data_IF_742761411237
#
_entry.id   IF_742761411237
#
_cell.length_a   1.000
_cell.length_b   1.000
_cell.length_c   1.000
_cell.angle_alpha   90.00
_cell.angle_beta   90.00
_cell.angle_gamma   90.00
#
_symmetry.space_group_name_H-M   'P 1'
#
loop_
_entity.id
_entity.type
_entity.pdbx_description
1 polymer ?
#
# COMPACT_ATOMS: atom_id res chain seq x y z
N UNK A 1 11.10 -25.69 -14.79
CA UNK A 1 11.06 -24.67 -15.23
C UNK A 1 9.98 -23.70 -14.20
N UNK A 2 11.33 -22.45 -13.74
CA UNK A 2 11.37 -22.20 -12.38
C UNK A 2 9.60 -21.26 -12.74
N UNK A 3 8.52 -21.68 -11.43
CA UNK A 3 7.03 -20.79 -11.40
C UNK A 3 7.70 -20.41 -9.84
N UNK A 4 8.24 -18.67 -9.91
CA UNK A 4 8.08 -17.70 -9.06
C UNK A 4 6.99 -17.23 -8.97
N UNK A 5 6.52 -16.47 -7.96
CA UNK A 5 5.37 -15.94 -7.63
C UNK A 5 5.36 -14.35 -8.32
N UNK A 6 4.20 -13.94 -8.72
CA UNK A 6 4.29 -12.73 -9.43
C UNK A 6 3.90 -11.84 -8.08
N UNK A 7 3.98 -10.35 -8.19
CA UNK A 7 3.86 -9.53 -6.90
C UNK A 7 2.31 -10.01 -6.10
N UNK A 8 1.49 -10.23 -7.06
CA UNK A 8 -0.10 -10.53 -6.40
C UNK A 8 0.53 -12.07 -5.37
N UNK A 9 0.50 -12.84 -5.87
CA UNK A 9 1.18 -14.03 -5.40
C UNK A 9 1.82 -14.01 -4.04
N UNK A 10 2.69 -12.86 -3.85
CA UNK A 10 3.52 -12.21 -3.20
C UNK A 10 3.23 -11.58 -2.10
N UNK A 11 1.58 -11.27 -2.67
CA UNK A 11 0.91 -10.39 -1.72
C UNK A 11 -0.13 -11.32 -1.03
N UNK A 12 -0.42 -12.50 -1.28
CA UNK A 12 -1.92 -13.10 -0.90
C UNK A 12 -1.52 -14.41 -0.59
N UNK A 13 0.17 -14.54 -0.76
CA UNK A 13 0.46 -16.17 0.14
C UNK A 13 -0.05 -16.03 2.00
N UNK A 14 -1.24 -16.26 2.42
CA UNK A 14 -1.29 -16.81 3.88
C UNK A 14 -0.55 -18.25 3.89
N UNK A 15 0.09 -18.50 4.87
CA UNK A 15 0.72 -19.92 4.81
C UNK A 15 -0.37 -20.68 5.27
N UNK A 16 -0.84 -21.73 4.58
CA UNK A 16 -2.01 -22.81 5.16
C UNK A 16 -1.36 -23.97 5.59
N UNK A 17 -1.70 -23.83 7.25
CA UNK A 17 -1.06 -25.25 8.27
C UNK A 17 -1.10 -26.46 7.67
N UNK A 18 -1.26 -26.57 6.50
CA UNK A 18 -1.13 -28.00 5.98
C UNK A 18 0.02 -28.73 5.71
N UNK A 19 0.43 -28.07 5.90
CA UNK A 19 2.34 -29.01 5.20
C UNK A 19 3.42 -29.26 6.85
N UNK A 20 2.50 -29.67 7.96
CA UNK A 20 3.12 -30.38 9.26
C UNK A 20 2.61 -31.41 9.54
N UNK A 21 3.12 -32.81 8.60
CA UNK A 21 3.07 -34.22 8.81
C UNK A 21 3.80 -35.14 8.29
N UNK A 22 4.91 -35.24 7.81
CA UNK A 22 6.15 -36.57 8.14
C UNK A 22 7.54 -36.15 7.77
N UNK A 23 7.73 -36.44 8.95
CA UNK A 23 8.76 -37.54 9.38
C UNK A 23 9.38 -37.69 10.81
N UNK A 24 9.21 -38.80 10.94
CA UNK A 24 9.81 -39.15 12.16
C UNK A 24 11.33 -40.14 11.54
N UNK A 25 12.23 -39.87 12.18
CA UNK A 25 13.65 -40.86 12.85
C UNK A 25 14.91 -40.31 12.15
N UNK A 26 16.08 -40.68 13.38
CA UNK A 26 17.10 -40.41 13.17
C UNK A 26 18.43 -39.64 13.71
N UNK A 27 18.39 -39.58 14.83
CA UNK A 27 19.84 -39.62 15.34
C UNK A 27 21.19 -37.83 15.06
N UNK A 28 21.29 -37.62 16.41
CA UNK A 28 21.94 -36.74 16.94
C UNK A 28 23.26 -36.89 16.27
N UNK A 29 24.44 -35.73 15.83
CA UNK A 29 25.20 -35.36 16.64
C UNK A 29 25.55 -33.94 17.13
N UNK A 30 26.25 -34.10 18.45
CA UNK A 30 27.29 -32.99 18.77
C UNK A 30 27.44 -31.78 18.87
N UNK A 31 27.02 -31.22 20.26
CA UNK A 31 26.86 -29.87 19.97
C UNK A 31 28.66 -29.49 20.00
N UNK A 32 28.48 -28.47 18.81
CA UNK A 32 30.00 -27.77 18.93
C UNK A 32 29.44 -26.20 19.39
N UNK A 33 29.62 -25.47 20.95
CA UNK A 33 29.67 -24.13 21.37
C UNK A 33 29.91 -23.44 20.32
N UNK A 34 28.95 -22.59 19.41
CA UNK A 34 29.26 -21.61 18.76
C UNK A 34 29.24 -20.45 19.88
N UNK A 35 30.54 -19.46 20.09
CA UNK A 35 30.67 -18.28 20.61
C UNK A 35 30.22 -17.05 19.82
N UNK A 36 28.74 -16.50 20.16
CA UNK A 36 28.27 -15.14 19.39
C UNK A 36 29.64 -14.62 19.40
N UNK A 37 29.94 -14.25 17.97
CA UNK A 37 30.80 -12.78 17.55
C UNK A 37 29.70 -11.56 18.14
N UNK A 38 30.67 -10.92 18.70
CA UNK A 38 30.09 -9.31 19.20
C UNK A 38 29.57 -8.63 18.03
N UNK A 39 27.92 -8.52 18.12
CA UNK A 39 27.24 -7.21 17.24
C UNK A 39 27.48 -6.38 17.33
N UNK A 40 28.20 -5.50 17.01
CA UNK A 40 28.57 -3.88 16.91
C UNK A 40 27.10 -3.61 16.81
N UNK A 41 26.51 -2.73 17.30
CA UNK A 41 25.35 -2.25 17.19
C UNK A 41 25.51 -1.06 16.72
N UNK A 42 24.63 -0.82 15.13
CA UNK A 42 25.14 0.14 14.33
C UNK A 42 24.83 1.64 15.03
N UNK A 43 24.66 2.69 15.14
CA UNK A 43 24.58 3.44 16.05
C UNK A 43 22.64 4.04 15.46
N UNK A 44 21.90 4.51 16.06
CA UNK A 44 20.56 5.16 15.57
C UNK A 44 21.16 6.14 14.25
N UNK A 45 20.03 5.54 13.19
CA UNK A 45 20.02 6.80 12.29
C UNK A 45 19.59 8.12 12.70
N UNK A 46 20.40 8.88 12.43
CA UNK A 46 19.93 10.35 12.76
C UNK A 46 18.86 10.59 11.94
N UNK A 47 17.80 11.22 12.11
CA UNK A 47 16.97 12.21 11.55
C UNK A 47 17.59 12.63 10.07
N UNK A 48 18.56 13.17 9.74
CA UNK A 48 19.05 13.72 8.54
C UNK A 48 19.44 12.24 8.00
N UNK A 49 19.94 11.27 8.30
CA UNK A 49 20.14 9.85 7.62
C UNK A 49 18.72 9.43 7.07
N UNK A 50 17.65 9.12 7.85
CA UNK A 50 16.54 8.51 7.78
C UNK A 50 15.88 9.60 6.30
N UNK A 51 15.82 11.11 6.61
CA UNK A 51 15.40 11.47 5.38
C UNK A 51 15.80 11.47 4.13
N UNK A 52 17.46 11.47 4.54
CA UNK A 52 18.37 11.58 2.79
C UNK A 52 17.84 9.87 2.58
N UNK A 53 17.89 9.19 3.42
CA UNK A 53 17.33 7.24 2.39
C UNK A 53 16.11 7.38 2.20
N UNK A 54 14.96 8.30 2.78
CA UNK A 54 13.69 8.39 2.09
C UNK A 54 14.13 8.52 1.00
N UNK A 55 14.59 10.05 0.22
CA UNK A 55 15.03 10.75 -0.51
C UNK A 55 15.44 10.14 -1.86
N UNK A 56 16.56 8.86 -1.59
CA UNK A 56 17.55 7.66 -2.51
C UNK A 56 16.49 7.14 -3.07
N UNK A 57 15.80 6.64 -2.10
CA UNK A 57 14.79 5.34 -2.43
C UNK A 57 13.59 5.67 -3.07
N UNK A 58 12.89 7.11 -3.34
CA UNK A 58 11.90 7.69 -4.02
C UNK A 58 12.95 8.23 -5.68
N UNK A 59 14.33 8.33 -5.28
CA UNK A 59 14.98 8.61 -6.29
C UNK A 59 15.39 7.65 -7.20
N UNK A 60 15.63 6.36 -6.57
CA UNK A 60 16.01 5.04 -7.01
C UNK A 60 14.10 4.09 -8.57
N UNK A 61 13.28 4.82 -7.71
CA UNK A 61 12.10 4.31 -8.22
C UNK A 61 11.33 5.82 -9.37
N UNK A 62 11.72 6.82 -9.19
CA UNK A 62 10.91 8.15 -9.79
C UNK A 62 12.37 8.72 -10.61
N UNK A 63 13.61 8.35 -10.40
CA UNK A 63 14.45 9.14 -11.04
C UNK A 63 14.94 9.83 -10.20
N UNK A 64 16.34 10.90 -10.71
CA UNK A 64 17.25 11.45 -9.62
C UNK A 64 16.24 13.14 -9.45
N UNK A 65 15.83 13.51 -8.05
CA UNK A 65 15.11 15.14 -8.60
C UNK A 65 16.44 15.93 -8.17
N UNK A 66 17.67 15.86 -7.96
CA UNK A 66 18.87 17.20 -8.16
C UNK A 66 18.47 17.83 -9.17
N UNK A 67 18.69 16.91 -10.53
CA UNK A 67 18.26 17.59 -11.85
C UNK A 67 17.11 18.75 -12.09
N UNK A 68 15.86 18.55 -11.42
CA UNK A 68 14.65 19.20 -11.28
C UNK A 68 14.84 20.40 -10.20
N UNK A 69 15.20 20.02 -8.88
CA UNK A 69 15.56 21.34 -7.87
C UNK A 69 16.46 22.15 -8.07
N UNK A 70 17.90 21.53 -8.38
CA UNK A 70 18.58 22.59 -9.20
C UNK A 70 18.84 23.10 -11.00
N UNK A 71 17.37 23.35 -11.45
CA UNK A 71 17.38 23.86 -12.81
C UNK A 71 17.08 25.36 -12.35
N UNK A 72 17.52 26.14 -13.14
CA UNK A 72 17.14 28.00 -12.72
C UNK A 72 15.88 28.18 -13.11
N UNK A 73 14.74 27.16 -13.40
CA UNK A 73 13.46 26.93 -13.45
C UNK A 73 12.83 26.01 -12.62
N UNK A 74 12.69 26.10 -11.23
CA UNK A 74 12.72 24.21 -10.82
C UNK A 74 11.24 24.09 -11.06
N UNK A 75 10.34 25.42 -11.31
CA UNK A 75 8.78 25.06 -11.28
C UNK A 75 8.57 24.38 -13.06
N UNK A 76 9.06 25.29 -13.69
CA UNK A 76 8.61 24.82 -14.66
C UNK A 76 9.09 23.15 -15.30
N UNK A 77 10.63 22.86 -14.33
CA UNK A 77 11.23 21.72 -14.47
C UNK A 77 10.21 20.59 -14.07
N UNK A 78 9.94 20.75 -12.34
CA UNK A 78 8.72 19.80 -11.67
C UNK A 78 7.15 19.98 -12.72
N UNK A 79 6.93 20.87 -13.50
CA UNK A 79 5.77 20.78 -13.84
C UNK A 79 5.53 19.85 -15.54
N UNK A 80 7.08 19.89 -15.82
CA UNK A 80 7.19 19.17 -17.20
C UNK A 80 7.75 17.35 -16.64
N UNK A 81 8.35 17.14 -15.51
CA UNK A 81 8.68 16.36 -15.16
C UNK A 81 7.54 15.33 -15.31
N UNK A 82 8.51 13.85 -15.78
CA UNK A 82 7.56 12.38 -16.14
C UNK A 82 8.04 11.31 -15.30
N UNK A 83 7.44 10.72 -14.59
CA UNK A 83 8.48 9.79 -13.78
C UNK A 83 8.78 8.16 -14.87
N UNK A 84 9.71 7.78 -14.40
CA UNK A 84 10.43 6.59 -15.31
C UNK A 84 9.41 5.73 -16.23
N UNK A 85 9.36 5.50 -17.27
CA UNK A 85 8.76 3.96 -17.72
C UNK A 85 9.20 2.85 -17.78
N UNK A 86 10.77 2.70 -17.34
CA UNK A 86 11.35 1.50 -17.11
C UNK A 86 12.57 2.04 -16.00
N UNK A 87 12.69 0.91 -15.14
CA UNK A 87 11.46 0.07 -14.87
C UNK A 87 10.20 0.63 -13.88
N UNK A 88 10.56 2.20 -13.66
CA UNK A 88 10.19 3.11 -12.57
C UNK A 88 8.92 2.36 -11.80
N UNK A 89 8.03 2.39 -11.51
CA UNK A 89 7.20 1.82 -10.56
C UNK A 89 7.03 0.51 -10.33
N UNK A 90 7.71 -0.50 -11.87
CA UNK A 90 7.62 -1.72 -12.29
C UNK A 90 6.31 -1.48 -12.90
N UNK A 91 5.48 -2.51 -13.69
CA UNK A 91 4.53 -2.72 -14.33
C UNK A 91 4.14 -2.80 -15.65
N UNK A 92 3.23 -2.56 -16.51
CA UNK A 92 3.42 -2.17 -17.50
C UNK A 92 3.14 -0.61 -17.50
N UNK A 93 4.23 -0.63 -18.82
CA UNK A 93 5.00 1.43 -18.65
C UNK A 93 5.94 2.06 -17.63
N UNK A 94 6.18 0.89 -16.79
CA UNK A 94 6.68 1.43 -15.79
C UNK A 94 5.37 2.23 -14.62
N UNK A 95 4.56 1.78 -14.45
CA UNK A 95 3.27 2.28 -13.72
C UNK A 95 2.81 0.67 -13.20
N UNK A 96 2.79 1.42 -12.00
CA UNK A 96 2.13 -0.29 -10.86
C UNK A 96 1.01 0.60 -9.52
N UNK A 97 0.09 0.39 -9.79
CA UNK A 97 -0.99 1.30 -8.80
C UNK A 97 -0.58 1.81 -7.82
N UNK A 98 -0.38 0.55 -7.03
CA UNK A 98 0.39 0.39 -5.33
C UNK A 98 1.15 0.91 -5.38
N UNK A 99 2.31 0.62 -6.17
CA UNK A 99 3.56 1.21 -5.76
C UNK A 99 3.81 2.90 -6.13
N UNK A 100 3.26 3.59 -6.73
CA UNK A 100 2.41 4.47 -7.38
C UNK A 100 1.75 5.38 -6.24
N UNK A 101 0.79 4.68 -5.54
CA UNK A 101 -0.25 5.50 -4.62
C UNK A 101 1.11 5.83 -3.18
N UNK A 102 1.47 4.72 -2.99
CA UNK A 102 2.91 5.43 -2.04
C UNK A 102 3.76 6.23 -2.72
N UNK A 103 4.11 6.10 -3.93
CA UNK A 103 4.87 7.25 -4.57
C UNK A 103 4.43 8.52 -4.27
N UNK A 104 3.03 9.27 -4.46
CA UNK A 104 2.19 9.83 -4.28
C UNK A 104 1.92 10.57 -2.68
N UNK A 105 1.99 9.51 -1.97
CA UNK A 105 1.86 9.68 -0.40
C UNK A 105 3.70 10.44 -0.06
N UNK A 106 4.35 9.29 -0.20
CA UNK A 106 5.88 10.08 -0.34
C UNK A 106 6.20 11.30 -0.96
N UNK A 107 5.96 11.49 -1.95
CA UNK A 107 5.88 13.11 -2.57
C UNK A 107 5.08 14.23 -1.25
N UNK A 108 4.16 14.04 -1.05
CA UNK A 108 3.25 15.13 -0.79
C UNK A 108 4.27 14.54 1.47
N UNK A 109 4.93 13.74 1.78
CA UNK A 109 5.56 13.85 3.05
C UNK A 109 6.61 14.52 2.82
N UNK A 110 7.94 13.96 1.55
CA UNK A 110 8.61 15.20 1.19
C UNK A 110 8.88 16.31 1.33
N UNK A 111 7.63 17.10 0.46
CA UNK A 111 6.94 18.18 0.30
C UNK A 111 7.02 19.14 1.84
N UNK A 112 6.23 18.55 2.72
CA UNK A 112 6.40 18.74 4.15
C UNK A 112 7.29 18.80 4.94
N UNK A 113 7.99 17.77 4.76
CA UNK A 113 9.11 17.30 5.60
C UNK A 113 10.30 18.40 5.47
N UNK A 114 10.17 18.72 3.94
CA UNK A 114 11.65 19.60 3.86
C UNK A 114 10.84 20.71 2.84
N UNK A 115 10.28 21.21 3.50
CA UNK A 115 9.30 22.43 2.87
C UNK A 115 9.34 22.65 1.77
N UNK A 116 9.41 21.59 0.63
CA UNK A 116 9.71 22.27 -0.69
C UNK A 116 8.41 21.88 -1.60
N UNK A 117 7.95 22.85 -2.08
CA UNK A 117 7.14 22.44 -2.93
C UNK A 117 6.64 21.90 -4.22
N UNK A 118 7.89 22.06 -4.65
CA UNK A 118 7.85 21.10 -6.02
C UNK A 118 7.93 19.39 -6.06
N UNK A 119 7.69 18.60 -4.91
CA UNK A 119 7.67 17.56 -4.50
C UNK A 119 6.18 17.31 -4.96
N UNK A 120 5.23 18.70 -4.60
CA UNK A 120 3.21 18.21 -4.14
C UNK A 120 3.39 18.67 -6.10
N UNK A 121 4.25 19.58 -6.32
CA UNK A 121 4.43 19.30 -8.77
C UNK A 121 4.39 17.69 -8.94
N UNK A 122 5.50 17.15 -8.49
CA UNK A 122 5.74 15.88 -8.53
C UNK A 122 4.54 15.19 -8.49
N UNK A 123 3.90 14.66 -7.45
CA UNK A 123 2.80 14.16 -6.57
C UNK A 123 1.83 14.50 -7.75
N UNK A 124 1.08 15.23 -7.91
CA UNK A 124 -0.05 15.90 -9.48
C UNK A 124 0.87 15.47 -10.32
N UNK A 125 1.88 15.36 -11.14
CA UNK A 125 2.62 14.65 -12.14
C UNK A 125 2.60 13.08 -12.06
N UNK A 126 2.38 12.92 -11.39
CA UNK A 126 2.81 11.10 -10.93
C UNK A 126 1.31 10.49 -11.08
N UNK A 127 0.01 11.52 -10.27
CA UNK A 127 -1.44 10.96 -10.50
C UNK A 127 -1.52 11.06 -11.77
N UNK A 128 -1.34 12.46 -12.57
CA UNK A 128 -1.68 12.32 -14.06
C UNK A 128 -1.51 11.24 -15.27
N UNK A 129 -0.11 11.17 -14.72
CA UNK A 129 0.67 10.01 -15.40
C UNK A 129 0.17 8.67 -15.49
N UNK A 130 -0.06 8.15 -13.76
CA UNK A 130 -1.54 7.07 -13.77
C UNK A 130 -2.56 6.93 -14.36
N UNK A 131 -3.22 8.51 -14.51
CA UNK A 131 -4.59 8.31 -14.97
C UNK A 131 -4.24 8.19 -16.40
N UNK A 132 -3.25 8.94 -17.18
CA UNK A 132 -3.05 7.82 -18.69
C UNK A 132 -2.45 6.96 -19.26
N UNK A 133 -2.15 6.25 -18.35
CA UNK A 133 -1.51 5.12 -18.35
C UNK A 133 -2.49 4.13 -17.87
N UNK A 134 -2.53 4.00 -17.05
CA UNK A 134 -3.64 2.89 -15.80
C UNK A 134 -5.06 3.08 -16.10
N UNK A 135 -5.48 4.55 -16.55
CA UNK A 135 -6.84 4.95 -16.85
C UNK A 135 -7.10 4.51 -18.03
N UNK A 136 -6.11 3.91 -18.93
CA UNK A 136 -6.53 3.75 -20.57
C UNK A 136 -6.48 2.51 -21.00
N UNK A 137 -6.91 1.83 -21.95
CA UNK A 137 -6.58 0.50 -22.32
C UNK A 137 -5.25 0.16 -22.68
N UNK A 138 -4.63 -0.75 -23.01
CA UNK A 138 -3.28 -1.28 -22.65
C UNK A 138 -2.16 -0.39 -23.93
N UNK A 139 -2.51 -0.56 -24.82
CA UNK A 139 -2.71 0.65 -26.13
C UNK A 139 -2.87 2.22 -26.11
N UNK A 140 -2.68 2.10 -24.80
CA UNK A 140 -3.48 3.62 -24.62
C UNK A 140 -4.40 4.36 -25.98
N UNK A 141 -4.81 3.74 -26.47
CA UNK A 141 -5.83 4.11 -27.52
C UNK A 141 -7.11 4.31 -27.04
N UNK A 142 -7.87 4.82 -26.09
CA UNK A 142 -8.84 4.71 -25.50
C UNK A 142 -8.67 4.71 -23.46
N UNK A 143 -9.60 5.94 -23.28
CA UNK A 143 -10.02 5.64 -21.98
C UNK A 143 -10.24 4.34 -21.23
N UNK A 144 -10.45 3.69 -20.19
CA UNK A 144 -11.16 2.66 -19.70
C UNK A 144 -12.40 2.91 -19.98
N UNK A 145 -13.35 1.76 -20.39
CA UNK A 145 -15.06 2.05 -19.92
C UNK A 145 -15.44 2.54 -19.69
N UNK A 146 -16.85 3.54 -19.34
CA UNK A 146 -17.12 4.31 -19.17
C UNK A 146 -16.64 5.87 -18.44
N UNK A 147 -15.67 5.70 -18.48
CA UNK A 147 -14.43 6.73 -18.63
C UNK A 147 -14.79 8.28 -19.91
N UNK A 148 -14.43 9.28 -19.71
CA UNK A 148 -14.00 10.27 -20.36
C UNK A 148 -12.86 11.57 -20.02
N UNK A 149 -12.74 12.01 -20.60
CA UNK A 149 -11.47 12.91 -20.45
C UNK A 149 -12.14 13.83 -19.35
N UNK A 150 -13.28 14.33 -19.07
CA UNK A 150 -13.11 15.34 -17.91
C UNK A 150 -13.56 14.44 -16.68
N UNK A 151 -14.35 12.67 -16.84
CA UNK A 151 -14.29 11.93 -16.11
C UNK A 151 -13.46 10.68 -16.19
N UNK A 152 -12.44 10.99 -15.92
CA UNK A 152 -10.87 9.85 -16.05
C UNK A 152 -11.19 8.72 -15.26
N UNK A 153 -11.69 8.71 -14.38
CA UNK A 153 -11.63 7.45 -13.25
C UNK A 153 -13.13 6.93 -13.49
N UNK A 154 -14.11 7.11 -13.50
CA UNK A 154 -15.42 6.32 -14.23
C UNK A 154 -15.16 4.74 -14.58
N UNK A 155 -14.39 4.77 -15.34
CA UNK A 155 -13.81 3.10 -16.01
C UNK A 155 -13.21 2.48 -15.04
N UNK A 156 -12.64 3.11 -13.11
CA UNK A 156 -11.59 2.54 -12.85
C UNK A 156 -10.39 2.69 -13.10
N UNK A 157 -9.33 1.69 -12.68
CA UNK A 157 -7.82 2.02 -12.85
C UNK A 157 -7.10 0.19 -12.65
N UNK A 158 -6.46 0.20 -14.25
CA UNK A 158 -5.77 -0.89 -13.87
C UNK A 158 -5.09 -1.08 -12.94
N UNK A 159 -4.75 -2.27 -12.68
CA UNK A 159 -2.96 -2.67 -11.84
C UNK A 159 -1.99 -2.07 -12.24
N UNK A 160 -1.64 -2.91 -13.77
CA UNK A 160 -0.23 -2.22 -14.15
C UNK A 160 0.60 -3.85 -14.48
N UNK A 161 -0.20 -4.36 -14.00
CA UNK A 161 0.65 -5.84 -14.54
C UNK A 161 1.33 -6.04 -16.18
N UNK A 162 2.29 -6.75 -16.05
CA UNK A 162 2.68 -7.13 -17.04
C UNK A 162 2.14 -7.95 -18.22
N UNK A 163 1.63 -9.22 -17.55
CA UNK A 163 0.69 -10.10 -18.73
C UNK A 163 -0.74 -9.43 -18.14
N UNK A 164 -1.31 -9.35 -19.67
CA UNK A 164 -2.56 -8.68 -19.77
C UNK A 164 -3.66 -10.03 -19.01
N UNK A 165 -4.97 -9.59 -18.79
CA UNK A 165 -5.87 -10.44 -18.11
C UNK A 165 -6.47 -12.22 -19.17
N UNK A 166 -6.19 -11.46 -20.04
CA UNK A 166 -6.14 -12.96 -21.63
C UNK A 166 -5.02 -13.53 -21.19
N UNK A 167 -3.84 -13.12 -20.87
CA UNK A 167 -2.72 -13.56 -21.06
C UNK A 167 -2.82 -15.09 -19.25
N UNK A 168 -3.19 -14.04 -18.46
CA UNK A 168 -3.18 -14.83 -17.44
C UNK A 168 -4.52 -13.88 -16.64
N UNK A 169 -5.80 -15.06 -16.75
CA UNK A 169 -7.03 -13.85 -16.08
C UNK A 169 -6.56 -13.77 -14.42
N UNK A 170 -6.33 -15.06 -13.67
CA UNK A 170 -5.85 -14.76 -12.22
C UNK A 170 -5.33 -13.57 -11.70
N UNK A 171 -3.70 -13.47 -12.45
CA UNK A 171 -3.14 -12.77 -11.52
C UNK A 171 -2.20 -11.85 -12.80
N UNK A 172 -2.58 -11.91 -14.03
CA UNK A 172 -2.57 -10.85 -14.87
C UNK A 172 -3.06 -9.52 -14.57
N UNK A 173 -3.04 -7.99 -15.52
CA UNK A 173 -3.96 -6.86 -15.30
C UNK A 173 -5.14 -7.17 -14.85
N UNK A 174 -5.95 -6.17 -14.80
CA UNK A 174 -7.41 -5.88 -13.97
C UNK A 174 -7.06 -4.89 -12.76
N UNK A 175 -8.73 -5.07 -12.64
CA UNK A 175 -8.49 -3.85 -11.55
C UNK A 175 -8.64 -4.65 -9.75
N UNK A 176 -8.21 -4.58 -8.91
CA UNK A 176 -8.17 -4.81 -7.63
C UNK A 176 -9.07 -3.74 -6.72
N UNK A 177 -9.76 -4.54 -5.60
CA UNK A 177 -10.50 -3.52 -4.62
C UNK A 177 -9.26 -2.34 -4.07
N UNK A 178 -8.55 -3.50 -3.66
CA UNK A 178 -7.48 -2.84 -2.42
C UNK A 178 -6.22 -1.97 -2.96
N UNK A 179 -6.50 -2.45 -4.39
CA UNK A 179 -5.26 -1.32 -5.18
C UNK A 179 -6.04 -0.07 -5.04
N UNK A 180 -7.37 -0.25 -5.97
CA UNK A 180 -8.46 0.82 -6.14
C UNK A 180 -8.46 2.31 -4.85
N UNK A 181 -8.79 0.97 -3.84
CA UNK A 181 -8.66 2.04 -2.35
C UNK A 181 -7.53 2.65 -1.97
N UNK A 182 -6.64 2.15 -1.81
CA UNK A 182 -5.08 3.37 -1.76
C UNK A 182 -4.64 4.32 -2.46
N UNK A 183 -5.30 3.54 -3.90
CA UNK A 183 -4.87 5.29 -4.59
C UNK A 183 -6.14 6.31 -4.41
N UNK A 184 -7.31 5.64 -4.13
CA UNK A 184 -8.75 7.13 -3.40
C UNK A 184 -7.98 7.62 -2.22
N UNK A 185 -7.11 6.78 -1.43
CA UNK A 185 -6.54 7.37 -0.39
C UNK A 185 -5.10 8.16 -0.45
N UNK A 186 -4.72 7.73 -2.03
CA UNK A 186 -3.50 8.83 -2.25
C UNK A 186 -4.27 9.97 -2.54
N UNK A 187 -5.07 10.10 -3.45
CA UNK A 187 -6.08 11.11 -3.88
C UNK A 187 -6.85 12.11 -2.68
N UNK A 188 -6.97 11.45 -2.33
CA UNK A 188 -7.67 12.20 -0.78
C UNK A 188 -6.34 13.04 -0.16
N UNK A 189 -5.17 12.38 0.28
CA UNK A 189 -4.18 12.89 0.69
C UNK A 189 -3.65 14.05 0.05
N UNK A 190 -3.46 14.04 -1.41
CA UNK A 190 -3.01 15.35 -2.33
C UNK A 190 -4.33 16.26 -2.06
N UNK A 191 -5.35 16.28 -2.30
CA UNK A 191 -6.50 16.86 -2.15
C UNK A 191 -6.43 17.74 -0.76
N UNK A 192 -5.80 17.15 0.59
CA UNK A 192 -5.55 17.76 1.58
C UNK A 192 -4.35 18.58 1.86
N UNK A 193 -3.47 18.27 0.66
CA UNK A 193 -1.88 18.79 0.95
C UNK A 193 -2.20 19.95 0.07
N UNK A 194 -2.69 20.34 -0.83
CA UNK A 194 -2.75 21.13 -1.49
C UNK A 194 -4.17 22.59 -1.46
N UNK A 195 -4.60 21.91 -0.69
CA UNK A 195 -6.15 22.32 -0.66
C UNK A 195 -6.56 22.48 -2.19
N UNK A 196 -6.40 21.75 -3.25
CA UNK A 196 -7.19 21.66 -4.60
C UNK A 196 -8.55 20.59 -4.22
N UNK A 197 -9.67 21.00 -4.34
CA UNK A 197 -11.32 20.27 -4.65
C UNK A 197 -11.19 19.28 -5.54
N UNK A 198 -10.71 19.58 -7.13
CA UNK A 198 -10.01 18.74 -7.97
C UNK A 198 -9.70 17.14 -7.26
N UNK A 199 -8.97 16.89 -6.66
CA UNK A 199 -8.37 15.56 -5.94
C UNK A 199 -9.17 14.89 -5.56
N UNK A 200 -10.06 15.81 -3.80
CA UNK A 200 -11.02 14.41 -3.40
C UNK A 200 -12.28 14.41 -4.74
N UNK A 201 -12.40 15.19 -5.49
CA UNK A 201 -13.43 14.89 -7.04
C UNK A 201 -13.53 13.75 -7.39
N UNK A 202 -11.70 13.55 -7.81
CA UNK A 202 -11.33 12.48 -8.64
C UNK A 202 -11.41 11.13 -7.80
N UNK A 203 -11.20 11.20 -6.31
CA UNK A 203 -11.12 10.11 -4.97
C UNK A 203 -12.54 9.61 -4.68
N UNK A 204 -13.61 10.70 -4.77
CA UNK A 204 -14.93 10.39 -4.62
C UNK A 204 -15.78 9.34 -6.08
N UNK A 205 -15.30 10.03 -7.24
CA UNK A 205 -15.48 9.52 -8.41
C UNK A 205 -15.19 8.35 -8.97
N UNK A 206 -13.81 8.16 -8.45
CA UNK A 206 -13.52 6.46 -8.83
C UNK A 206 -14.21 5.70 -7.29
N UNK A 207 -14.53 6.03 -5.95
CA UNK A 207 -14.86 5.41 -5.31
C UNK A 207 -16.68 4.76 -5.66
N UNK A 208 -17.46 6.02 -6.13
CA UNK A 208 -18.95 5.62 -7.12
C UNK A 208 -18.82 4.52 -8.15
N UNK A 209 -17.65 4.80 -9.18
CA UNK A 209 -17.40 4.27 -10.48
C UNK A 209 -17.24 2.30 -9.84
N UNK A 210 -16.51 2.01 -9.14
CA UNK A 210 -15.83 0.64 -8.98
C UNK A 210 -16.90 0.26 -7.80
N UNK A 211 -17.37 0.87 -6.61
CA UNK A 211 -17.84 0.10 -5.55
C UNK A 211 -19.05 -1.37 -5.36
N UNK A 212 -19.76 -0.64 -6.93
CA UNK A 212 -20.72 -1.68 -7.20
C UNK A 212 -20.30 -2.64 -7.78
N UNK A 213 -19.25 -2.21 -8.74
CA UNK A 213 -19.03 -3.79 -9.15
C UNK A 213 -17.67 -4.85 -8.32
N UNK A 214 -17.40 -4.36 -7.11
CA UNK A 214 -16.66 -5.36 -6.52
C UNK A 214 -17.72 -5.67 -5.34
N UNK A 215 -19.04 -5.28 -5.23
CA UNK A 215 -19.74 -5.60 -3.99
C UNK A 215 -21.34 -6.81 -4.43
N UNK A 216 -21.08 -8.29 -4.03
CA UNK A 216 -21.76 -8.90 -4.80
C UNK A 216 -23.52 -8.67 -3.74
N UNK A 217 -24.79 -8.31 -3.87
CA UNK A 217 -25.59 -8.03 -3.43
C UNK A 217 -26.47 -9.35 -3.16
N UNK A 218 -26.88 -9.57 -2.40
CA UNK A 218 -28.46 -10.49 -2.09
C UNK A 218 -29.23 -10.08 -2.95
N UNK A 219 -29.80 -10.81 -3.74
CA UNK A 219 -31.04 -10.55 -4.49
C UNK A 219 -32.32 -10.57 -3.83
N UNK A 220 -33.23 -10.65 -2.51
CA UNK A 220 -33.74 -10.45 -1.99
C UNK A 220 -33.77 -8.76 -1.24
N UNK A 221 -32.71 -8.76 -0.65
CA UNK A 221 -32.83 -7.46 -0.14
C UNK A 221 -32.09 -6.36 -0.62
N UNK A 222 -31.11 -6.53 -1.44
CA UNK A 222 -30.48 -5.75 -2.19
C UNK A 222 -28.53 -5.45 -1.19
N UNK A 223 -29.04 -5.99 0.14
CA UNK A 223 -27.85 -6.21 1.10
C UNK A 223 -26.35 -6.32 0.17
N UNK A 224 -25.46 -5.62 0.45
CA UNK A 224 -24.00 -6.29 0.29
C UNK A 224 -23.76 -7.25 1.68
N UNK A 225 -23.13 -9.09 0.24
CA UNK A 225 -23.18 -9.93 0.91
C UNK A 225 -21.57 -10.05 1.17
N UNK A 226 -21.16 -10.40 -0.04
CA UNK A 226 -19.86 -10.73 0.00
C UNK A 226 -18.87 -9.41 -1.25
N UNK A 227 -17.56 -9.49 -1.17
CA UNK A 227 -16.85 -8.64 -2.14
C UNK A 227 -16.26 -9.91 -2.93
N UNK A 228 -15.60 -9.37 -4.05
CA UNK A 228 -14.86 -10.07 -4.99
C UNK A 228 -13.57 -9.34 -5.05
N UNK A 229 -12.87 -9.76 -5.14
CA UNK A 229 -11.00 -9.21 -5.09
C UNK A 229 -10.71 -8.69 -6.68
N UNK A 230 -11.06 -9.13 -7.48
CA UNK A 230 -10.60 -9.37 -8.66
C UNK A 230 -11.53 -9.09 -10.02
N UNK A 231 -11.17 -7.52 -10.77
CA UNK A 231 -12.21 -7.47 -11.87
C UNK A 231 -11.55 -7.53 -13.13
N UNK A 232 -11.98 -7.72 -14.18
CA UNK A 232 -12.02 -7.17 -15.59
C UNK A 232 -10.95 -6.07 -15.26
N UNK A 233 -10.11 -5.17 -16.40
CA UNK A 233 -9.94 -4.20 -16.87
C UNK A 233 -11.18 -3.13 -17.00
N UNK A 234 -12.26 -3.94 -18.00
CA UNK A 234 -13.26 -3.62 -18.39
C UNK A 234 -15.06 -3.16 -17.34
N UNK A 235 -14.02 -3.74 -15.86
CA UNK A 235 -15.20 -3.44 -14.69
C UNK A 235 -16.49 -4.83 -15.50
N UNK A 236 -16.73 -5.58 -16.42
CA UNK A 236 -17.24 -6.55 -16.35
C UNK A 236 -17.67 -7.82 -16.24
N UNK A 237 -16.17 -8.33 -15.62
CA UNK A 237 -15.90 -9.70 -15.80
C UNK A 237 -15.43 -9.75 -14.12
N UNK A 238 -15.83 -10.82 -13.28
CA UNK A 238 -15.41 -11.12 -11.96
C UNK A 238 -14.02 -12.14 -12.27
N UNK A 239 -13.37 -12.14 -11.91
CA UNK A 239 -11.93 -12.69 -12.73
C UNK A 239 -11.70 -13.66 -10.96
N UNK A 240 -11.50 -13.12 -10.02
CA UNK A 240 -11.23 -13.42 -8.80
C UNK A 240 -12.45 -13.54 -7.85
N UNK A 241 -13.16 -14.50 -7.22
CA UNK A 241 -14.49 -14.18 -6.90
C UNK A 241 -14.39 -14.58 -5.21
N UNK A 242 -12.74 -14.23 -4.59
CA UNK A 242 -12.55 -14.47 -3.44
C UNK A 242 -12.63 -12.77 -2.82
N UNK A 243 -12.28 -12.76 -1.47
CA UNK A 243 -12.22 -11.10 -1.37
C UNK A 243 -11.07 -11.60 -0.75
N UNK A 244 -10.31 -10.11 -1.20
CA UNK A 244 -9.31 -10.20 0.52
C UNK A 244 -9.60 -9.86 2.20
N UNK A 245 -8.71 -9.74 2.60
CA UNK A 245 -9.25 -10.30 4.59
C UNK A 245 -8.99 -9.14 5.01
N UNK A 246 -8.77 -7.57 4.21
CA UNK A 246 -9.18 -6.59 5.26
C UNK A 246 -9.85 -5.81 4.10
N UNK A 247 -10.22 -6.02 2.79
CA UNK A 247 -10.97 -5.19 1.73
C UNK A 247 -11.87 -4.32 2.36
N UNK A 248 -13.08 -5.36 3.12
CA UNK A 248 -14.19 -4.39 3.38
C UNK A 248 -13.82 -3.19 4.62
N UNK A 249 -12.56 -3.85 5.28
CA UNK A 249 -12.40 -2.93 6.35
C UNK A 249 -11.84 -1.63 5.91
N UNK A 250 -10.35 -1.41 5.25
CA UNK A 250 -10.17 -0.49 4.04
C UNK A 250 -11.06 0.34 3.27
N UNK A 251 -12.02 -0.66 2.83
CA UNK A 251 -12.92 0.11 2.04
C UNK A 251 -13.82 0.93 3.14
N UNK A 252 -14.10 0.51 4.13
CA UNK A 252 -14.61 1.18 5.37
C UNK A 252 -14.89 2.81 5.87
N UNK A 253 -12.54 2.63 5.97
CA UNK A 253 -11.78 3.36 6.58
C UNK A 253 -11.99 4.52 5.67
N UNK A 254 -11.40 4.01 4.04
CA UNK A 254 -10.74 4.98 3.40
C UNK A 254 -12.33 5.81 2.89
N UNK A 255 -13.65 5.29 2.65
CA UNK A 255 -14.80 6.18 2.15
C UNK A 255 -14.89 6.75 3.54
N UNK A 256 -14.96 6.80 3.94
CA UNK A 256 -15.54 7.67 5.84
C UNK A 256 -14.21 8.77 5.26
N UNK A 257 -12.79 8.89 5.15
CA UNK A 257 -12.15 9.82 4.96
C UNK A 257 -12.54 10.62 3.77
N UNK A 258 -12.51 10.36 2.43
CA UNK A 258 -13.12 10.82 1.40
C UNK A 258 -14.33 11.46 1.88
N UNK A 259 -15.43 10.62 2.24
CA UNK A 259 -16.50 11.84 2.62
C UNK A 259 -16.18 13.04 3.92
N UNK A 260 -15.51 12.46 5.00
CA UNK A 260 -15.03 13.80 5.09
C UNK A 260 -14.56 14.87 4.79
N UNK A 261 -13.45 14.25 3.69
CA UNK A 261 -12.78 15.38 3.07
C UNK A 261 -13.81 16.25 1.90
N UNK A 262 -14.49 15.37 1.28
CA UNK A 262 -15.45 16.19 0.64
C UNK A 262 -16.43 17.28 1.05
N UNK A 263 -17.02 16.93 2.09
CA UNK A 263 -17.66 17.42 3.36
C UNK A 263 -17.06 19.08 3.22
N UNK A 264 -15.71 18.38 3.80
CA UNK A 264 -14.72 19.78 4.64
C UNK A 264 -14.68 20.74 2.89
N UNK A 265 -14.03 20.14 1.96
CA UNK A 265 -13.62 20.61 0.40
C UNK A 265 -15.43 21.57 -0.09
N UNK A 266 -16.35 20.67 0.03
CA UNK A 266 -17.20 21.17 -0.99
C UNK A 266 -18.77 21.75 -0.21
N UNK A 267 -18.73 20.97 1.00
CA UNK A 267 -19.96 21.00 1.74
C UNK A 267 -20.48 19.50 2.12
N UNK A 268 -21.34 19.57 2.84
CA UNK A 268 -22.48 18.30 2.57
C UNK A 268 -23.21 18.72 1.90
N UNK A 269 -23.91 16.92 1.61
CA UNK A 269 -23.47 15.61 1.88
C UNK A 269 -22.32 15.48 1.24
N UNK A 270 -21.53 14.51 1.58
CA UNK A 270 -19.78 14.24 0.98
C UNK A 270 -20.20 13.07 -0.23
N UNK A 271 -21.68 12.24 0.14
CA UNK A 271 -21.86 11.49 -0.91
C UNK A 271 -21.36 9.99 -1.14
N UNK A 272 -20.99 9.40 -0.20
CA UNK A 272 -20.57 7.98 0.00
C UNK A 272 -21.46 7.14 0.80
N UNK A 273 -22.34 7.59 1.69
CA UNK A 273 -23.19 7.15 2.52
C UNK A 273 -23.76 5.68 2.56
N UNK A 274 -23.93 5.43 1.59
CA UNK A 274 -24.75 4.32 1.17
C UNK A 274 -23.35 2.89 1.22
N UNK A 275 -22.34 3.63 0.29
CA UNK A 275 -21.08 2.33 0.31
C UNK A 275 -20.61 1.97 1.55
N UNK A 276 -20.78 3.33 2.23
CA UNK A 276 -19.68 3.44 3.94
C UNK A 276 -20.55 2.20 4.49
N UNK A 277 -22.05 2.25 4.29
CA UNK A 277 -23.26 1.41 5.29
C UNK A 277 -23.04 -0.18 4.43
N UNK A 278 -22.58 -0.49 3.22
CA UNK A 278 -21.96 -1.29 2.33
C UNK A 278 -20.81 -2.24 3.73
N UNK A 279 -20.15 -1.33 3.29
CA UNK A 279 -18.86 -1.86 4.01
C UNK A 279 -18.91 -1.91 5.92
N UNK A 280 -19.83 -1.03 6.12
CA UNK A 280 -20.06 -1.62 7.78
C UNK A 280 -20.95 -3.37 7.76
N UNK A 281 -21.98 -3.33 7.11
CA UNK A 281 -22.27 -4.76 6.84
C UNK A 281 -21.34 -5.82 6.47
N UNK A 282 -20.86 -5.52 5.69
CA UNK A 282 -19.63 -6.65 5.27
C UNK A 282 -18.66 -6.80 6.57
N UNK A 283 -18.69 -5.76 7.33
CA UNK A 283 -17.38 -5.82 7.96
C UNK A 283 -17.45 -6.60 9.49
N UNK A 284 -19.51 -6.24 9.59
CA UNK A 284 -19.91 -7.11 10.56
C UNK A 284 -20.11 -9.32 10.55
N UNK A 285 -19.79 -9.56 8.94
CA UNK A 285 -20.22 -10.67 9.26
C UNK A 285 -18.98 -11.67 10.12
N UNK A 286 -19.63 -12.49 10.27
CA UNK A 286 -18.64 -13.91 11.00
C UNK A 286 -17.67 -14.58 10.30
N UNK A 287 -16.41 -14.44 10.89
CA UNK A 287 -15.14 -14.40 10.70
C UNK A 287 -14.36 -13.73 10.27
N UNK A 288 -15.09 -12.29 10.20
CA UNK A 288 -14.37 -11.08 9.54
C UNK A 288 -13.69 -10.42 10.86
N UNK A 289 -12.66 -9.34 10.47
CA UNK A 289 -11.78 -8.36 11.23
C UNK A 289 -10.64 -9.31 12.31
N UNK A 290 -10.24 -10.36 11.66
CA UNK A 290 -9.09 -11.29 12.62
C UNK A 290 -8.18 -10.67 12.07
N UNK A 291 -6.91 -10.90 13.38
CA UNK A 291 -5.95 -10.36 12.87
C UNK A 291 -4.80 -11.26 12.01
N UNK A 292 -4.22 -11.02 10.96
CA UNK A 292 -3.17 -11.51 10.16
C UNK A 292 -2.01 -11.89 10.53
N UNK A 293 -1.60 -12.96 10.22
CA UNK A 293 -0.10 -14.07 10.50
C UNK A 293 1.13 -13.04 9.52
N UNK A 294 0.09 -12.64 8.15
CA UNK A 294 1.28 -11.69 6.99
C UNK A 294 1.49 -10.50 7.57
N UNK A 295 2.73 -10.03 7.36
CA UNK A 295 3.31 -8.78 7.87
C UNK A 295 2.62 -7.97 7.38
N UNK A 296 2.31 -7.35 5.76
CA UNK A 296 1.45 -6.37 4.61
C UNK A 296 0.60 -6.33 5.34
N UNK A 297 -0.75 -7.69 5.97
CA UNK A 297 -1.80 -7.39 6.14
C UNK A 297 -1.84 -6.97 7.24
N UNK A 298 -1.15 -7.38 8.14
CA UNK A 298 -1.21 -6.65 9.77
C UNK A 298 -1.13 -5.27 10.02
N UNK A 299 0.41 -5.02 9.21
CA UNK A 299 0.82 -3.64 8.22
C UNK A 299 -0.65 -2.34 8.30
N UNK A 300 -1.12 -3.17 6.97
CA UNK A 300 -2.21 -2.83 6.36
C UNK A 300 -3.42 -2.28 7.62
N UNK A 301 -3.23 -3.23 8.36
CA UNK A 301 -4.69 -3.19 9.56
C UNK A 301 -4.55 -2.42 10.56
N UNK A 302 -3.38 -2.14 10.81
CA UNK A 302 -2.74 -1.28 11.82
C UNK A 302 -3.01 -0.27 11.35
N UNK A 303 -2.40 0.22 10.35
CA UNK A 303 -2.68 1.50 8.98
C UNK A 303 -4.42 1.86 9.55
N UNK A 304 -5.47 1.27 8.87
CA UNK A 304 -6.59 1.65 8.88
C UNK A 304 -6.97 1.82 10.30
N UNK A 305 -6.84 0.87 11.32
CA UNK A 305 -7.59 1.21 12.92
C UNK A 305 -7.08 2.17 13.26
N UNK A 306 -5.98 2.89 12.85
CA UNK A 306 -5.04 3.93 13.84
C UNK A 306 -6.10 5.75 13.30
N UNK A 307 -6.48 5.21 12.18
CA UNK A 307 -7.43 6.49 11.98
C UNK A 307 -8.96 6.56 12.57
N UNK A 308 -9.30 5.59 12.94
CA UNK A 308 -10.71 5.45 14.28
C UNK A 308 -10.36 4.38 15.53
N UNK A 309 -9.11 4.93 16.06
CA UNK A 309 -8.53 4.15 17.50
C UNK A 309 -9.57 4.07 18.79
N UNK A 310 -10.74 5.13 18.55
CA UNK A 310 -11.38 5.18 19.88
C UNK A 310 -12.82 4.09 19.12
N UNK A 311 -12.84 3.75 18.54
CA UNK A 311 -14.10 2.71 17.63
C UNK A 311 -13.69 1.16 18.31
N UNK A 312 -14.57 0.80 18.83
CA UNK A 312 -14.37 -1.08 19.69
C UNK A 312 -13.52 -1.87 18.41
N UNK A 313 -14.12 -1.85 16.95
CA UNK A 313 -13.60 -2.80 16.15
C UNK A 313 -12.26 -2.46 15.83
N UNK A 314 -11.86 -0.67 15.72
CA UNK A 314 -10.72 -0.03 15.58
C UNK A 314 -9.31 -1.19 16.74
N UNK A 315 -10.12 -0.39 18.41
CA UNK A 315 -8.88 -0.92 19.11
C UNK A 315 -8.76 -2.35 19.35
N UNK A 316 -9.65 -3.25 19.07
CA UNK A 316 -10.02 -4.48 19.41
C UNK A 316 -9.06 -4.88 18.04
N UNK A 317 -9.00 -5.19 16.79
CA UNK A 317 -7.96 -5.41 15.71
C UNK A 317 -6.58 -5.34 16.05
N UNK A 318 -6.56 -3.68 16.48
CA UNK A 318 -4.94 -2.61 16.78
C UNK A 318 -4.72 -3.18 17.57
N UNK A 319 -5.33 -3.67 18.94
CA UNK A 319 -4.32 -3.92 20.42
C UNK A 319 -4.34 -5.89 19.48
N UNK A 320 -4.43 -6.41 19.31
CA UNK A 320 -4.50 -7.62 18.84
C UNK A 320 -3.32 -8.16 18.00
N UNK A 321 -3.67 -6.97 16.97
CA UNK A 321 -2.22 -6.55 15.51
C UNK A 321 -0.83 -5.83 16.37
N UNK A 322 -0.80 -5.53 17.31
CA UNK A 322 0.33 -4.79 17.73
C UNK A 322 0.95 -6.38 18.81
N UNK A 323 -0.06 -7.48 19.50
CA UNK A 323 0.50 -8.86 20.12
C UNK A 323 1.01 -9.51 19.24
N UNK A 324 0.75 -9.74 17.53
CA UNK A 324 1.35 -10.39 16.80
C UNK A 324 2.21 -9.73 16.24
N UNK A 325 2.13 -8.53 16.12
CA UNK A 325 3.71 -7.68 15.10
C UNK A 325 4.88 -8.15 16.54
N UNK A 326 4.86 -8.38 17.60
CA UNK A 326 5.56 -8.39 18.36
C UNK A 326 6.67 -9.64 18.17
N UNK A 327 5.31 -10.63 18.21
CA UNK A 327 5.83 -12.05 17.45
C UNK A 327 6.61 -12.61 16.47
N UNK A 328 5.94 -11.66 15.28
CA UNK A 328 6.03 -11.73 13.97
C UNK A 328 7.70 -11.06 13.42
N UNK A 329 7.93 -9.76 14.27
CA UNK A 329 8.89 -8.97 14.25
C UNK A 329 9.90 -9.49 15.25
N UNK A 330 9.86 -10.16 15.97
CA UNK A 330 11.03 -10.80 17.27
C UNK A 330 12.32 -11.44 16.14
N UNK A 331 13.46 -10.82 16.72
CA UNK A 331 14.79 -11.19 15.91
C UNK A 331 15.37 -12.43 16.33
N UNK A 332 14.80 -13.31 17.63
CA UNK A 332 15.30 -14.79 17.85
C UNK A 332 13.77 -16.03 17.36
N UNK A 333 12.29 -14.90 17.23
CA UNK A 333 11.91 -16.32 16.88
C UNK A 333 10.86 -15.41 15.73
N UNK A 334 10.33 -16.27 14.32
CA UNK A 334 9.72 -15.04 14.00
C UNK A 334 9.93 -15.20 12.56
N UNK A 335 9.54 -14.26 11.58
CA UNK A 335 10.05 -13.70 10.07
C UNK A 335 11.31 -13.01 10.12
N UNK A 336 11.76 -12.25 11.07
CA UNK A 336 12.81 -11.83 11.64
C UNK A 336 13.91 -12.56 11.60
N UNK A 337 14.00 -13.67 12.04
CA UNK A 337 14.96 -14.54 12.10
C UNK A 337 15.41 -15.42 11.00
N UNK A 338 14.87 -15.64 10.01
CA UNK A 338 14.99 -15.97 8.91
C UNK A 338 15.93 -15.11 7.77
N UNK A 339 16.85 -16.38 7.17
CA UNK A 339 17.87 -14.81 6.13
C UNK A 339 17.11 -14.44 5.07
N UNK A 340 17.73 -13.49 4.36
CA UNK A 340 17.01 -12.22 3.87
C UNK A 340 16.41 -12.83 2.41
N UNK A 341 16.80 -14.05 1.70
CA UNK A 341 15.81 -15.12 0.72
C UNK A 341 15.10 -15.91 1.19
N UNK A 342 14.37 -15.36 2.41
CA UNK A 342 13.33 -16.08 2.65
C UNK A 342 12.69 -15.25 3.09
N UNK A 343 12.54 -13.83 3.01
CA UNK A 343 11.77 -12.83 3.24
C UNK A 343 11.56 -11.77 2.61
N UNK A 344 10.36 -11.10 2.66
CA UNK A 344 9.99 -10.28 1.84
C UNK A 344 9.84 -8.87 1.92
N UNK A 345 11.08 -7.94 1.48
CA UNK A 345 10.95 -6.92 2.13
C UNK A 345 9.74 -5.48 2.26
N UNK A 346 9.42 -5.63 1.56
CA UNK A 346 8.04 -4.84 1.18
C UNK A 346 6.67 -5.41 2.39
N UNK A 347 6.78 -6.62 2.66
CA UNK A 347 6.12 -6.84 3.76
C UNK A 347 5.81 -6.85 5.21
N UNK A 348 7.34 -6.72 5.33
CA UNK A 348 7.72 -6.20 6.52
C UNK A 348 7.32 -4.76 6.91
N UNK A 349 8.39 -4.12 5.58
CA UNK A 349 7.82 -2.99 5.42
C UNK A 349 6.54 -2.18 6.01
N UNK A 350 5.33 -2.85 5.55
CA UNK A 350 4.07 -2.81 5.88
C UNK A 350 3.31 -3.05 7.52
N UNK A 351 3.87 -4.13 7.77
CA UNK A 351 4.00 -4.12 9.75
C UNK A 351 4.89 -2.78 9.65
N UNK A 352 6.02 -2.17 9.80
CA UNK A 352 6.83 -1.74 10.30
C UNK A 352 5.61 -0.19 10.03
N UNK A 353 5.11 0.21 8.98
CA UNK A 353 4.78 1.36 8.56
C UNK A 353 3.23 1.68 9.57
N UNK A 354 2.53 0.13 9.36
CA UNK A 354 1.36 0.17 10.61
C UNK A 354 1.20 0.67 11.91
N UNK A 355 2.66 -0.48 12.40
CA UNK A 355 3.19 -0.62 13.73
C UNK A 355 3.89 0.90 13.86
N UNK A 356 4.04 1.94 12.92
CA UNK A 356 4.65 3.18 13.48
C UNK A 356 2.78 3.72 13.46
N UNK A 357 2.29 3.76 12.85
CA UNK A 357 1.01 4.88 12.72
C UNK A 357 0.11 4.73 13.37
N UNK A 358 -0.12 2.85 14.12
CA UNK A 358 -0.94 2.74 15.23
C UNK A 358 -0.32 3.23 16.48
N UNK A 359 1.10 2.96 16.58
CA UNK A 359 1.81 3.45 17.75
C UNK A 359 2.19 2.58 18.35
N UNK A 360 3.67 1.89 18.88
CA UNK A 360 3.80 0.87 19.65
C UNK A 360 3.45 0.99 21.12
N UNK A 361 2.97 2.07 21.67
CA UNK A 361 2.53 2.85 23.01
C UNK A 361 4.15 2.59 23.79
N UNK A 362 3.76 2.45 25.30
CA UNK A 362 5.32 2.04 25.48
C UNK A 362 5.90 0.89 25.45
N UNK A 363 5.87 0.10 24.66
CA UNK A 363 6.28 -0.89 24.22
C UNK A 363 8.06 -0.81 23.64
N UNK A 364 8.97 -1.13 24.29
CA UNK A 364 10.35 -0.66 23.73
C UNK A 364 10.68 -2.04 23.09
N UNK A 365 10.47 -2.99 23.14
CA UNK A 365 11.25 -4.25 22.20
C UNK A 365 10.29 -4.16 21.01
N UNK A 366 9.02 -3.28 21.00
CA UNK A 366 8.61 -3.68 19.57
C UNK A 366 9.34 -2.27 18.79
N UNK A 367 9.41 -1.19 18.91
CA UNK A 367 9.79 0.04 18.76
C UNK A 367 11.49 -0.70 18.28
N UNK A 368 12.05 -1.63 18.95
CA UNK A 368 13.39 -1.85 18.63
C UNK A 368 12.92 -2.81 17.20
N UNK A 369 12.25 -3.85 17.42
CA UNK A 369 11.90 -4.69 16.39
C UNK A 369 12.05 -3.27 14.82
N UNK A 370 10.91 -3.12 14.92
CA UNK A 370 10.67 -1.79 14.11
C UNK A 370 12.09 -1.29 12.95
N UNK A 371 13.34 -0.89 14.19
CA UNK A 371 13.90 -0.35 13.67
C UNK A 371 14.95 -1.48 13.32
N UNK A 372 15.08 -2.77 14.11
CA UNK A 372 15.73 -3.90 13.47
C UNK A 372 15.23 -4.20 11.68
N UNK A 373 14.44 -4.34 11.66
CA UNK A 373 13.39 -4.46 10.39
C UNK A 373 14.26 -3.69 9.29
N UNK A 374 14.39 -2.24 9.68
CA UNK A 374 14.98 -1.41 8.35
C UNK A 374 16.06 -1.25 8.72
N UNK A 375 16.84 -1.69 9.21
CA UNK A 375 18.83 -2.09 9.68
C UNK A 375 19.01 -3.19 8.70
N UNK A 376 18.06 -4.22 9.01
CA UNK A 376 18.06 -5.33 8.19
C UNK A 376 18.29 -5.09 6.76
N UNK A 377 16.93 -4.75 6.42
CA UNK A 377 16.50 -4.63 4.94
C UNK A 377 17.96 -3.56 4.39
N UNK A 378 18.10 -2.42 5.25
CA UNK A 378 18.90 -1.50 4.68
C UNK A 378 20.72 -2.11 3.68
N UNK A 379 20.50 -3.29 4.51
CA UNK A 379 22.07 -4.53 4.31
C UNK A 379 21.93 -5.31 2.80
N UNK A 380 20.27 -6.01 2.84
CA UNK A 380 19.96 -6.52 2.05
C UNK A 380 19.02 -6.38 1.19
N UNK A 381 18.45 -5.01 0.96
CA UNK A 381 17.75 -4.98 0.10
C UNK A 381 17.83 -5.27 -1.97
N UNK A 382 19.34 -4.53 -1.84
CA UNK A 382 19.85 -4.71 -3.11
C UNK A 382 19.91 -5.80 -3.55
N UNK A 383 20.79 -6.77 -2.23
CA UNK A 383 20.96 -7.71 -3.44
C UNK A 383 19.94 -9.19 -2.84
N UNK A 384 19.36 -8.46 -2.42
CA UNK A 384 18.47 -9.77 -1.87
C UNK A 384 16.77 -9.86 -2.16
N UNK A 385 16.26 -8.66 -2.62
CA UNK A 385 14.99 -8.44 -3.32
C UNK A 385 15.32 -8.71 -5.19
N UNK A 386 14.09 -9.26 -5.24
CA UNK A 386 13.76 -9.82 -6.83
C UNK A 386 13.46 -8.30 -7.53
N UNK A 387 14.54 -7.92 -8.93
CA UNK A 387 13.99 -6.90 -9.27
C UNK A 387 12.47 -6.24 -9.84
N UNK A 388 11.69 -7.09 -9.68
CA UNK A 388 10.00 -6.70 -9.71
C UNK A 388 9.72 -6.54 -8.92
N UNK A 389 10.14 -6.78 -7.57
CA UNK A 389 9.69 -6.38 -5.75
C UNK A 389 10.44 -5.10 -5.61
N UNK A 390 11.55 -4.69 -5.94
CA UNK A 390 12.52 -3.67 -5.99
C UNK A 390 12.02 -2.72 -5.62
N UNK A 391 10.88 -1.71 -6.71
CA UNK A 391 10.14 -0.69 -7.03
C UNK A 391 9.36 -0.32 -5.67
N UNK A 392 8.69 -1.56 -5.35
CA UNK A 392 7.30 -1.44 -4.08
C UNK A 392 8.18 -1.35 -3.20
N UNK A 393 9.22 -2.39 -2.90
CA UNK A 393 9.95 -2.41 -1.28
C UNK A 393 10.92 -0.82 -1.21
N UNK A 394 11.14 -0.35 -2.13
CA UNK A 394 11.85 0.81 -2.05
C UNK A 394 10.62 2.08 -1.39
N UNK A 395 9.37 1.90 -2.05
CA UNK A 395 8.41 2.92 -1.77
C UNK A 395 7.78 2.84 -0.33
N UNK A 396 7.64 1.13 -0.54
CA UNK A 396 7.40 0.78 1.36
C UNK A 396 8.15 1.36 2.20
N UNK A 397 9.83 1.02 2.02
CA UNK A 397 10.71 1.28 3.09
C UNK A 397 10.55 2.98 3.84
N UNK A 398 10.80 3.85 2.23
CA UNK A 398 10.76 5.22 2.57
C UNK A 398 9.71 5.34 3.26
N UNK A 399 8.30 4.64 3.29
CA UNK A 399 7.29 5.30 4.54
C UNK A 399 7.15 4.41 5.84
N UNK A 400 7.81 2.81 5.65
CA UNK A 400 8.22 2.67 6.83
C UNK A 400 9.14 3.44 7.86
N UNK A 401 10.19 4.31 7.06
CA UNK A 401 11.06 4.99 7.62
C UNK A 401 10.56 6.65 8.34
N UNK A 402 10.15 7.09 7.30
CA UNK A 402 8.73 8.24 7.70
C UNK A 402 7.40 8.35 7.30
N UNK A 403 6.55 7.80 8.13
CA UNK A 403 5.01 7.71 7.36
C UNK A 403 4.31 8.48 7.01
N UNK A 404 4.50 9.93 7.84
CA UNK A 404 4.14 10.81 7.09
C UNK A 404 2.75 11.43 7.11
N UNK A 405 2.35 11.46 5.50
CA UNK A 405 1.34 11.80 4.79
C UNK A 405 0.24 10.17 5.01
N UNK A 406 0.96 8.83 5.74
CA UNK A 406 -0.11 8.11 5.67
C UNK A 406 -0.82 8.46 7.44
N UNK A 407 -0.08 8.99 8.27
CA UNK A 407 -0.52 9.45 9.95
C UNK A 407 -1.64 10.26 9.27
N UNK A 408 -2.71 9.86 10.52
CA UNK A 408 -4.13 10.99 10.84
C UNK A 408 -3.43 11.76 11.57
N UNK A 409 -4.03 12.81 10.95
CA UNK A 409 -4.10 14.55 11.84
C UNK A 409 -2.47 15.03 10.79
N UNK A 410 -1.97 13.95 9.65
CA UNK A 410 -0.76 14.92 9.54
C UNK A 410 -0.44 16.25 8.49
N UNK A 411 -1.52 16.22 7.56
CA UNK A 411 -1.73 17.33 7.11
C UNK A 411 -2.95 18.50 7.53
N UNK A 412 -3.05 18.14 8.61
CA UNK A 412 -4.09 19.03 9.45
C UNK A 412 -5.14 18.61 9.80
N UNK A 413 -6.27 18.41 10.71
CA UNK A 413 -7.58 18.14 11.16
C UNK A 413 -8.12 17.14 10.22
N UNK A 414 -8.69 16.05 10.37
CA UNK A 414 -8.92 15.38 9.24
C UNK A 414 -10.46 14.51 9.55
#
# INVERSE_FOLDING_TARGET
MNRFPSISRAITNSISLKQLVLIRGYQNPTYRYYHPKSTMTMPIPTPDERMRRFKEALSIVYGPFDNILSHPDPEASAASWRPPSHPGAGGHLGRYLWTDAFGVVNFITLSKELSCPHYLTLAKRLVTTVHETLGRTRDLSSRLPGATDSEPLKGGLRIGKIHSEEEDPRDGDGQYHHYLTLWMFALNRLALATGEKQWSLLAVQLAKAVHNKFVIRNKSNNHAERMVWKMSTDLSRVLVPTEGHLDAATGFVVYRLLQRTAEYMHGPPGDLVTEIADYRLLMGREGKMRVSNDCLDLGMGLWICHFFRDEDWARTLGSQSLEVGKILLAGKRGIASREANRRLAFREFGACLGLRCYGCGPDQELKESVKGVLEFWQRYLESSTDEDLKPISLVMYAAAGIPGAFEDGYLGRE
#
